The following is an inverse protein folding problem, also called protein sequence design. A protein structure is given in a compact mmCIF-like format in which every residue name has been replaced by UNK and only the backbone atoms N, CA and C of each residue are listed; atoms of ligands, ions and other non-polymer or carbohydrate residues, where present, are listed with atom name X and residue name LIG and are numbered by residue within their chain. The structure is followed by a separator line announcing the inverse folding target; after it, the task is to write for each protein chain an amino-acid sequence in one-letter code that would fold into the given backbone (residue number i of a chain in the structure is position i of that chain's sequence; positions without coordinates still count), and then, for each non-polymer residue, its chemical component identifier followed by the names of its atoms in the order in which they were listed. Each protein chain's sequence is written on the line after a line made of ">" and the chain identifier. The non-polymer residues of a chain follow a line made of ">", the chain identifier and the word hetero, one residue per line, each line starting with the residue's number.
data_IF_021530557494
#
_entry.id   IF_021530557494
#
_cell.length_a   1.000
_cell.length_b   1.000
_cell.length_c   1.000
_cell.angle_alpha   90.00
_cell.angle_beta   90.00
_cell.angle_gamma   90.00
#
_symmetry.space_group_name_H-M   'P 1'
#
loop_
_entity.id
_entity.type
_entity.pdbx_description
1 polymer ?
#
# COMPACT_ATOMS: atom_id res chain seq x y z
N UNK A 1 -0.13 9.71 -23.05
CA UNK A 1 0.62 10.72 -22.40
C UNK A 1 1.83 11.42 -22.98
N UNK A 2 2.10 12.57 -22.41
CA UNK A 2 3.37 13.40 -23.61
C UNK A 2 4.62 12.89 -23.40
N UNK A 3 5.53 13.21 -24.09
CA UNK A 3 6.97 12.89 -24.14
C UNK A 3 7.63 13.14 -22.73
N UNK A 4 6.84 14.44 -22.25
CA UNK A 4 7.59 15.54 -21.74
C UNK A 4 7.10 14.63 -20.03
N UNK A 5 6.06 13.95 -19.97
CA UNK A 5 5.69 13.42 -18.90
C UNK A 5 6.51 12.34 -18.15
N UNK A 6 6.85 11.20 -19.64
CA UNK A 6 7.39 10.41 -19.29
C UNK A 6 9.12 10.10 -18.90
N UNK A 7 9.47 11.11 -19.73
CA UNK A 7 10.87 11.29 -19.47
C UNK A 7 10.77 12.36 -17.47
N UNK A 8 9.74 13.03 -17.55
CA UNK A 8 10.32 13.03 -15.72
C UNK A 8 9.45 12.33 -14.81
N UNK A 9 9.12 11.53 -15.33
CA UNK A 9 8.74 10.36 -14.41
C UNK A 9 10.14 9.01 -14.23
N UNK A 10 10.79 8.55 -15.98
CA UNK A 10 11.92 8.01 -15.65
C UNK A 10 13.05 8.81 -15.05
N UNK A 11 13.36 10.08 -14.85
CA UNK A 11 14.06 10.65 -14.33
C UNK A 11 14.00 10.78 -12.66
N UNK A 12 12.74 10.10 -12.33
CA UNK A 12 12.53 10.29 -10.14
C UNK A 12 12.13 8.59 -10.28
N UNK A 13 12.45 7.59 -10.97
CA UNK A 13 12.37 6.35 -10.89
C UNK A 13 13.65 5.93 -10.01
N UNK A 14 13.28 5.31 -8.65
CA UNK A 14 15.04 5.08 -7.96
C UNK A 14 14.24 6.41 -6.76
N UNK A 15 14.44 7.62 -7.22
CA UNK A 15 14.88 9.08 -6.29
C UNK A 15 13.63 9.20 -5.13
N UNK A 16 14.05 10.01 -3.89
CA UNK A 16 13.24 10.02 -2.85
C UNK A 16 12.74 10.88 -3.01
N UNK A 17 11.30 11.11 -2.77
CA UNK A 17 10.99 12.49 -2.75
C UNK A 17 10.02 13.04 -1.43
N UNK A 18 9.62 13.78 -1.29
CA UNK A 18 8.23 14.39 -0.13
C UNK A 18 7.16 14.68 -1.33
N UNK A 19 6.28 13.93 -0.76
CA UNK A 19 4.58 14.24 -1.41
C UNK A 19 3.52 14.31 -0.64
N UNK A 20 2.65 15.17 -0.80
CA UNK A 20 2.05 15.21 0.31
C UNK A 20 2.28 15.14 2.02
N UNK A 21 3.46 15.52 2.30
CA UNK A 21 4.16 15.48 3.68
C UNK A 21 5.05 14.42 3.73
N UNK A 22 4.46 13.47 2.71
CA UNK A 22 5.10 11.95 3.07
C UNK A 22 6.41 11.78 2.23
N UNK A 23 7.36 11.34 2.78
CA UNK A 23 8.35 10.40 1.82
C UNK A 23 8.01 9.17 1.20
N UNK A 24 8.31 9.53 -0.10
CA UNK A 24 7.85 8.62 -1.37
C UNK A 24 9.19 8.35 -2.32
N UNK A 25 9.41 7.00 -1.84
CA UNK A 25 9.99 6.31 -3.41
C UNK A 25 9.27 5.78 -4.65
N UNK A 26 9.89 6.61 -5.68
CA UNK A 26 9.05 6.15 -6.95
C UNK A 26 9.69 4.90 -7.60
N UNK A 27 9.00 3.84 -7.57
CA UNK A 27 9.19 2.30 -8.41
C UNK A 27 9.47 2.08 -9.60
N UNK A 28 8.25 2.37 -10.16
CA UNK A 28 7.53 2.21 -11.55
C UNK A 28 6.48 3.13 -11.89
N UNK A 29 6.18 3.82 -13.00
CA UNK A 29 4.46 3.59 -13.54
C UNK A 29 4.56 3.15 -14.29
N UNK A 30 2.60 3.42 -14.83
CA UNK A 30 2.25 2.80 -15.72
C UNK A 30 0.87 3.32 -16.42
N UNK A 31 0.70 3.53 -17.48
CA UNK A 31 -0.62 4.19 -18.26
C UNK A 31 -1.08 3.04 -18.44
N UNK A 32 -2.57 3.43 -17.62
CA UNK A 32 -3.58 2.33 -18.15
C UNK A 32 -4.67 3.02 -18.74
N UNK A 33 -4.85 1.99 -20.25
CA UNK A 33 -5.80 2.40 -21.18
C UNK A 33 -5.70 4.07 -21.47
N UNK A 34 -4.73 4.74 -21.63
CA UNK A 34 -4.49 6.01 -21.90
C UNK A 34 -5.18 7.29 -21.28
N UNK A 35 -5.44 6.68 -19.99
CA UNK A 35 -6.50 7.71 -19.42
C UNK A 35 -6.11 8.12 -17.71
N UNK A 36 -5.33 6.66 -17.28
CA UNK A 36 -4.97 6.66 -15.67
C UNK A 36 -3.23 6.88 -16.12
N UNK A 37 -2.43 7.19 -14.98
CA UNK A 37 -1.36 7.10 -14.96
C UNK A 37 -0.85 6.84 -13.40
N UNK A 38 -0.61 5.66 -13.25
CA UNK A 38 -0.13 4.80 -11.91
C UNK A 38 0.95 4.73 -11.85
N UNK A 39 1.26 5.59 -10.70
CA UNK A 39 2.89 5.75 -9.98
C UNK A 39 2.68 4.75 -8.60
N UNK A 40 3.37 3.74 -8.91
CA UNK A 40 4.06 2.60 -7.54
C UNK A 40 5.11 3.33 -7.01
N UNK A 41 4.78 3.44 -5.24
CA UNK A 41 5.66 3.82 -4.49
C UNK A 41 6.24 2.86 -3.63
N UNK A 42 7.26 3.27 -2.57
CA UNK A 42 7.28 2.04 -1.52
C UNK A 42 6.02 2.12 -0.73
N UNK A 43 5.59 2.71 -0.75
CA UNK A 43 4.16 2.41 0.15
C UNK A 43 2.90 2.44 -0.46
N UNK A 44 2.67 3.63 -0.86
CA UNK A 44 1.19 3.92 -1.42
C UNK A 44 1.66 3.86 -2.91
N UNK A 45 0.21 3.08 -3.97
CA UNK A 45 0.47 2.90 -5.21
C UNK A 45 -0.87 4.38 -5.32
N UNK A 46 -0.26 5.54 -6.22
CA UNK A 46 -1.54 7.00 -6.75
C UNK A 46 -1.71 6.80 -8.09
N UNK A 47 -2.88 7.02 -8.29
CA UNK A 47 -3.55 7.10 -9.56
C UNK A 47 -3.69 8.71 -10.28
N UNK A 48 -3.49 9.14 -11.53
CA UNK A 48 -3.64 10.49 -11.66
C UNK A 48 -4.08 10.35 -13.26
N UNK A 49 -4.76 11.39 -13.39
CA UNK A 49 -5.46 12.20 -14.83
C UNK A 49 -4.00 12.44 -15.57
N UNK A 50 -4.51 12.76 -16.98
CA UNK A 50 -2.91 13.37 -17.33
C UNK A 50 -2.68 14.70 -16.90
N UNK A 51 -4.03 15.61 -16.85
CA UNK A 51 -3.99 16.96 -16.62
C UNK A 51 -3.56 16.84 -14.91
N UNK A 52 -3.45 16.32 -14.45
CA UNK A 52 -3.02 16.08 -12.55
C UNK A 52 -1.96 15.82 -12.90
N UNK A 53 -1.14 15.03 -13.59
CA UNK A 53 0.63 15.10 -13.69
C UNK A 53 1.30 16.49 -13.42
N UNK A 54 1.19 17.68 -14.01
CA UNK A 54 1.38 18.31 -13.79
C UNK A 54 1.49 18.96 -12.22
N UNK A 55 0.15 19.17 -11.55
CA UNK A 55 0.27 19.33 -10.19
C UNK A 55 1.11 18.30 -9.22
N UNK A 56 1.13 16.89 -9.71
CA UNK A 56 1.79 16.28 -9.22
C UNK A 56 3.22 16.57 -9.11
N UNK A 57 3.95 16.62 -10.31
CA UNK A 57 5.16 17.41 -10.26
C UNK A 57 5.81 18.73 -9.67
N UNK A 58 4.64 19.43 -9.05
CA UNK A 58 5.04 21.09 -8.87
C UNK A 58 4.55 20.79 -7.32
N UNK A 59 3.70 19.43 -6.69
CA UNK A 59 3.90 19.11 -5.13
C UNK A 59 5.06 18.22 -4.77
N UNK A 60 5.93 17.81 -5.82
CA UNK A 60 7.07 16.82 -5.54
C UNK A 60 8.42 17.59 -5.11
N UNK A 61 8.55 17.42 -3.93
CA UNK A 61 9.39 18.02 -3.12
C UNK A 61 10.86 17.41 -2.87
N UNK A 62 12.25 18.05 -2.93
CA UNK A 62 12.84 17.73 -2.54
C UNK A 62 13.25 17.14 -0.80
N UNK A 63 14.09 15.66 -0.68
CA UNK A 63 14.27 15.59 0.72
C UNK A 63 14.65 17.00 1.44
N UNK A 64 14.66 17.32 2.12
CA UNK A 64 15.58 18.12 3.36
C UNK A 64 16.46 17.87 3.08
N UNK A 65 18.19 17.85 3.40
CA UNK A 65 19.36 17.51 3.86
C UNK A 65 19.69 16.88 5.01
N UNK A 66 18.34 17.31 6.00
CA UNK A 66 18.40 17.52 7.38
C UNK A 66 17.73 16.41 8.20
N UNK A 67 16.91 15.31 7.48
CA UNK A 67 16.01 14.45 8.08
C UNK A 67 16.77 13.14 8.44
N UNK A 68 16.35 13.80 10.27
CA UNK A 68 17.00 12.00 10.46
C UNK A 68 16.50 10.69 9.60
N UNK A 69 17.33 10.23 9.18
CA UNK A 69 17.43 8.71 8.84
C UNK A 69 16.32 8.21 9.50
N UNK A 70 15.04 7.66 9.37
CA UNK A 70 14.24 7.02 9.69
C UNK A 70 14.51 6.00 9.35
N UNK A 71 15.43 5.07 9.92
CA UNK A 71 15.46 3.70 10.31
C UNK A 71 14.49 3.28 10.25
N UNK A 72 13.99 2.36 9.16
CA UNK A 72 12.78 1.81 9.46
C UNK A 72 12.89 0.47 10.38
N UNK A 73 12.40 0.93 11.85
CA UNK A 73 12.01 0.51 12.91
C UNK A 73 10.40 -0.02 12.22
N UNK A 74 10.11 -1.39 12.20
CA UNK A 74 9.01 -1.99 12.03
C UNK A 74 7.97 -1.62 12.97
N UNK A 75 7.33 -0.98 12.38
CA UNK A 75 6.23 -0.08 13.55
C UNK A 75 5.44 -1.31 13.84
N UNK A 76 5.59 -1.83 14.93
CA UNK A 76 4.66 -2.59 15.46
C UNK A 76 3.54 -1.45 15.70
N UNK A 77 2.56 -1.14 15.04
CA UNK A 77 1.47 -0.36 15.15
C UNK A 77 0.75 -0.47 16.64
N UNK A 78 1.47 -0.60 17.74
CA UNK A 78 0.43 -0.80 18.66
C UNK A 78 -0.90 0.19 18.84
N UNK A 79 -1.46 0.32 18.40
CA UNK A 79 -2.52 0.66 18.53
C UNK A 79 -3.22 1.01 19.69
N UNK A 80 -2.99 2.34 20.56
CA UNK A 80 -3.15 2.17 22.15
C UNK A 80 -4.54 1.99 22.30
N UNK A 81 -4.91 0.92 22.87
CA UNK A 81 -6.57 0.21 23.18
C UNK A 81 -6.88 -0.80 21.81
N UNK A 82 -6.13 -0.93 21.66
CA UNK A 82 -6.64 -2.47 20.83
C UNK A 82 -5.59 -3.81 21.19
N UNK A 83 -6.22 -4.42 22.34
CA UNK A 83 -6.28 -5.54 22.41
C UNK A 83 -6.34 -6.79 20.98
N UNK A 84 -5.71 -7.81 20.65
CA UNK A 84 -6.02 -8.72 19.71
C UNK A 84 -6.65 -9.53 20.21
N UNK A 85 -8.13 -10.26 19.84
CA UNK A 85 -9.09 -10.94 20.99
C UNK A 85 -8.56 -11.94 20.34
N UNK A 86 -8.83 -13.15 21.33
CA UNK A 86 -7.73 -14.76 21.11
C UNK A 86 -8.10 -15.17 19.80
N UNK A 87 -9.18 -14.72 19.07
CA UNK A 87 -9.65 -14.86 17.83
C UNK A 87 -8.84 -14.54 16.69
N UNK A 88 -8.32 -13.25 16.79
CA UNK A 88 -7.33 -12.79 16.02
C UNK A 88 -6.22 -13.25 16.02
N UNK A 89 -5.97 -13.82 17.17
CA UNK A 89 -4.26 -14.58 17.03
C UNK A 89 -4.77 -15.95 16.30
N UNK A 90 -5.53 -16.45 16.92
CA UNK A 90 -5.67 -17.96 16.12
C UNK A 90 -5.84 -17.73 14.66
N UNK A 91 -6.85 -16.50 13.86
CA UNK A 91 -6.78 -16.49 12.35
C UNK A 91 -5.62 -16.34 12.26
N UNK A 92 -4.63 -15.39 12.73
CA UNK A 92 -3.67 -15.17 12.13
C UNK A 92 -2.53 -15.81 12.11
N UNK A 93 -2.67 -16.98 12.74
CA UNK A 93 -1.85 -18.19 12.90
C UNK A 93 -2.08 -19.35 11.81
N UNK A 94 -3.34 -19.28 11.30
CA UNK A 94 -3.67 -20.21 10.49
C UNK A 94 -3.70 -19.87 9.05
N UNK A 95 -3.74 -19.04 9.35
CA UNK A 95 -2.76 -17.73 7.25
C UNK A 95 -1.82 -18.42 7.87
N UNK A 96 -0.70 -18.10 8.81
CA UNK A 96 0.97 -18.30 8.80
C UNK A 96 0.81 -20.15 8.18
N UNK A 97 0.28 -20.15 9.12
CA UNK A 97 0.59 -21.72 8.72
C UNK A 97 0.09 -22.53 6.86
N UNK A 98 -1.11 -22.06 7.03
CA UNK A 98 -1.42 -22.07 5.42
C UNK A 98 -0.24 -21.57 4.46
N UNK A 99 0.39 -20.17 4.74
CA UNK A 99 1.37 -19.43 3.74
C UNK A 99 2.56 -20.59 3.84
N UNK A 100 3.02 -21.12 4.77
CA UNK A 100 3.97 -22.10 5.09
C UNK A 100 4.16 -23.45 3.67
N UNK A 101 2.65 -23.84 4.41
CA UNK A 101 2.58 -25.30 3.27
C UNK A 101 2.37 -24.59 1.82
N UNK A 102 2.16 -23.59 1.93
CA UNK A 102 1.83 -23.10 0.22
C UNK A 102 3.77 -23.18 -0.62
N UNK A 103 4.48 -22.34 0.59
CA UNK A 103 5.88 -22.29 0.26
C UNK A 103 6.46 -23.61 0.17
N UNK A 104 6.18 -24.25 1.03
CA UNK A 104 7.15 -25.73 0.92
C UNK A 104 6.12 -26.95 -0.01
N UNK A 105 5.12 -26.75 -0.46
CA UNK A 105 4.61 -28.04 -1.53
C UNK A 105 3.05 -27.12 -1.68
N UNK A 106 3.43 -26.51 -3.20
CA UNK A 106 2.48 -26.10 -4.22
C UNK A 106 1.72 -26.89 -4.79
N UNK A 107 0.52 -27.89 -4.08
CA UNK A 107 -0.10 -28.56 -4.80
C UNK A 107 -1.34 -27.44 -5.30
N UNK A 108 -2.07 -28.14 -6.15
CA UNK A 108 -3.10 -26.98 -6.74
C UNK A 108 -4.40 -27.02 -5.92
N UNK A 109 -4.58 -27.95 -5.16
CA UNK A 109 -5.49 -27.72 -3.89
C UNK A 109 -4.71 -26.97 -2.64
N UNK A 110 -3.66 -26.92 -2.39
CA UNK A 110 -3.12 -26.16 -1.51
C UNK A 110 -3.62 -24.56 -1.97
N UNK A 111 -3.29 -24.33 -3.42
CA UNK A 111 -3.16 -22.98 -3.76
C UNK A 111 -4.63 -22.21 -4.02
N UNK A 112 -5.81 -23.59 -4.10
CA UNK A 112 -6.96 -23.38 -3.97
C UNK A 112 -7.62 -22.71 -2.91
N UNK A 113 -7.16 -23.70 -1.48
CA UNK A 113 -7.45 -23.26 -0.08
C UNK A 113 -6.90 -22.09 0.16
N UNK A 114 -5.68 -22.09 0.18
CA UNK A 114 -5.01 -20.11 0.34
C UNK A 114 -5.59 -19.28 -0.81
N UNK A 115 -5.99 -19.05 -1.83
CA UNK A 115 -7.36 -18.11 -2.19
C UNK A 115 -8.36 -18.05 -1.89
N UNK A 116 -9.07 -19.12 -1.43
CA UNK A 116 -10.42 -19.23 -0.29
C UNK A 116 -10.00 -18.12 0.70
N UNK A 117 -9.12 -18.76 1.65
CA UNK A 117 -8.52 -17.94 2.68
C UNK A 117 -8.52 -16.46 2.54
N UNK A 118 -7.48 -15.89 1.44
CA UNK A 118 -7.49 -14.47 0.92
C UNK A 118 -8.93 -13.70 0.88
N UNK A 119 -9.53 -14.80 -0.07
CA UNK A 119 -10.74 -14.10 -0.13
C UNK A 119 -11.52 -13.83 0.98
N UNK A 120 -11.76 -14.66 2.15
CA UNK A 120 -12.31 -14.36 3.37
C UNK A 120 -11.74 -13.35 3.95
N UNK A 121 -10.39 -13.38 4.44
CA UNK A 121 -9.48 -12.48 5.15
C UNK A 121 -9.91 -10.80 4.56
N UNK A 122 -10.02 -10.59 3.11
CA UNK A 122 -10.32 -9.52 2.33
C UNK A 122 -11.76 -8.92 2.81
N UNK A 123 -12.68 -10.13 2.88
CA UNK A 123 -13.83 -9.50 3.15
C UNK A 123 -14.21 -9.22 4.89
N UNK A 124 -13.39 -9.45 5.49
CA UNK A 124 -13.30 -9.39 7.29
C UNK A 124 -12.63 -8.04 7.46
N UNK A 125 -11.15 -7.72 6.22
CA UNK A 125 -10.81 -6.11 6.25
C UNK A 125 -11.93 -5.23 6.06
N UNK A 126 -12.83 -5.53 5.46
CA UNK A 126 -13.53 -4.66 4.66
C UNK A 126 -14.80 -4.38 5.49
N UNK A 127 -15.26 -5.52 6.46
CA UNK A 127 -16.03 -5.16 7.83
C UNK A 127 -15.74 -4.13 8.20
N UNK A 128 -14.22 -4.65 8.67
CA UNK A 128 -13.77 -3.88 9.79
C UNK A 128 -13.14 -2.47 9.29
N UNK A 129 -13.13 -2.09 8.35
CA UNK A 129 -13.22 -0.97 7.58
C UNK A 129 -14.79 -0.08 7.57
N UNK A 130 -16.09 -0.82 7.09
CA UNK A 130 -17.17 -0.47 7.32
C UNK A 130 -17.31 -0.04 8.96
N UNK A 131 -17.29 -1.00 10.14
CA UNK A 131 -17.13 -0.52 11.19
C UNK A 131 -16.54 0.64 11.78
N UNK A 132 -14.99 0.75 11.42
CA UNK A 132 -14.56 2.02 11.93
C UNK A 132 -15.39 3.09 11.13
N UNK A 133 -15.34 3.43 9.96
CA UNK A 133 -16.22 4.42 9.38
C UNK A 133 -17.29 4.88 10.53
N UNK A 134 -18.19 3.75 10.38
CA UNK A 134 -19.35 4.30 11.03
C UNK A 134 -19.26 4.82 12.57
N UNK A 135 -18.30 4.19 13.40
CA UNK A 135 -17.61 4.50 14.29
C UNK A 135 -17.23 6.21 14.27
N UNK A 136 -16.60 6.44 13.36
CA UNK A 136 -16.02 8.04 13.28
C UNK A 136 -17.17 8.72 12.56
N UNK A 137 -18.66 8.54 11.94
CA UNK A 137 -19.52 9.13 11.34
C UNK A 137 -20.47 9.57 12.53
N UNK A 138 -20.78 8.78 13.62
CA UNK A 138 -20.71 8.50 14.67
C UNK A 138 -20.69 9.70 15.56
N UNK A 139 -19.45 9.95 15.92
CA UNK A 139 -18.82 10.77 16.87
C UNK A 139 -18.48 11.90 16.42
N UNK A 140 -19.00 12.12 15.79
CA UNK A 140 -19.43 14.01 14.87
C UNK A 140 -20.45 14.49 15.29
#
# INVERSE_FOLDING_TARGET
>A
MSEDTIQQLEQLIGKTKVYLGKKIVIKSYKEITGSVIVIKTDGLTYSFLPHEMEEFFKELKEVPKNLPEVKSKKTEITINGYQPTAENITLKESLINVLKEINNNASDETIKKASSICAVANTMVNIQKAEIYLINTLKK
#
